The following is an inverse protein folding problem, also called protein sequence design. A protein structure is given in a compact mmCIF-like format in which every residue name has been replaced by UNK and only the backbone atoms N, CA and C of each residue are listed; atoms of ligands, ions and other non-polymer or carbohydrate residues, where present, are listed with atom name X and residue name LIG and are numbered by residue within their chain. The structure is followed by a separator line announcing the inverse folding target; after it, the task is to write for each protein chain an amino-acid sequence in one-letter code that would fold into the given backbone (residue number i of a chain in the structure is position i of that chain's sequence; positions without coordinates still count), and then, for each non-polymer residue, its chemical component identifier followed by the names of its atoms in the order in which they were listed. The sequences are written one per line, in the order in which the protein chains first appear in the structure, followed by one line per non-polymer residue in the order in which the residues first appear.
data_IF_738290864809
#
_entry.id   IF_738290864809
#
_cell.length_a   1.000
_cell.length_b   1.000
_cell.length_c   1.000
_cell.angle_alpha   90.00
_cell.angle_beta   90.00
_cell.angle_gamma   90.00
#
_symmetry.space_group_name_H-M   'P 1'
#
loop_
_entity.id
_entity.type
_entity.pdbx_description
1 polymer ?
#
# COMPACT_ATOMS: atom_id res chain seq x y z
N UNK A 1 -11.00 14.30 -7.12
CA UNK A 1 -9.89 13.75 -6.21
C UNK A 1 -10.07 12.13 -6.15
N UNK A 2 -9.11 10.66 -6.08
CA UNK A 2 -9.78 9.76 -5.86
C UNK A 2 -8.33 9.07 -5.16
N UNK A 3 -8.85 8.62 -3.46
CA UNK A 3 -7.59 7.96 -2.70
C UNK A 3 -7.77 6.39 -3.08
N UNK A 4 -6.42 6.05 -2.72
CA UNK A 4 -6.70 4.45 -2.49
C UNK A 4 -6.98 3.79 -1.35
N UNK A 5 -8.00 3.27 -0.62
CA UNK A 5 -8.30 2.38 0.61
C UNK A 5 -8.21 1.35 0.56
N UNK A 6 -7.43 1.11 1.73
CA UNK A 6 -7.22 -0.65 2.36
C UNK A 6 -8.43 -0.87 3.37
N UNK A 7 -8.87 -2.31 3.17
CA UNK A 7 -9.82 -2.44 4.20
C UNK A 7 -9.83 -3.97 4.75
N UNK A 8 -9.59 -3.95 6.19
CA UNK A 8 -9.14 -5.54 6.99
C UNK A 8 -10.14 -5.43 7.70
N UNK A 9 -10.68 -7.19 8.06
CA UNK A 9 -11.55 -7.84 8.23
C UNK A 9 -10.94 -8.22 9.37
N UNK A 10 -11.72 -7.95 10.37
CA UNK A 10 -11.81 -7.96 11.92
C UNK A 10 -12.96 -9.10 12.79
N UNK A 11 -12.84 -9.49 13.50
CA UNK A 11 -13.81 -10.55 14.36
C UNK A 11 -14.85 -9.49 14.76
N UNK A 12 -16.22 -9.61 13.74
CA UNK A 12 -17.47 -8.10 14.00
C UNK A 12 -17.41 -6.95 13.33
N UNK A 13 -16.59 -6.84 12.82
CA UNK A 13 -16.48 -5.57 11.86
C UNK A 13 -15.33 -5.55 11.07
N UNK A 14 -15.44 -4.14 10.29
CA UNK A 14 -14.32 -3.62 9.16
C UNK A 14 -13.46 -2.59 9.22
N UNK A 15 -12.44 -2.29 9.03
CA UNK A 15 -11.83 -1.29 9.79
C UNK A 15 -10.56 -0.80 8.33
N UNK A 16 -10.59 0.44 8.18
CA UNK A 16 -10.19 1.08 6.65
C UNK A 16 -9.28 2.14 7.06
N UNK A 17 -8.32 2.29 6.16
CA UNK A 17 -7.39 3.22 6.01
C UNK A 17 -6.98 3.49 4.66
N UNK A 18 -6.54 4.95 4.56
CA UNK A 18 -6.23 5.42 2.69
C UNK A 18 -4.14 5.54 3.35
N UNK A 19 -3.60 5.02 2.72
CA UNK A 19 -1.99 5.02 2.90
C UNK A 19 -1.58 6.59 2.64
N UNK A 20 -2.41 7.42 1.62
CA UNK A 20 -2.03 8.56 1.45
C UNK A 20 -2.22 9.78 2.10
N UNK A 21 -3.77 9.08 3.05
CA UNK A 21 -4.11 9.82 3.90
C UNK A 21 -4.04 9.13 5.49
N UNK A 22 -2.91 9.01 5.97
CA UNK A 22 -2.69 8.08 7.12
C UNK A 22 -3.68 8.07 8.23
N UNK A 23 -3.89 10.04 8.71
CA UNK A 23 -4.47 10.31 9.73
C UNK A 23 -6.59 9.83 9.35
N UNK A 24 -6.35 9.23 8.42
CA UNK A 24 -8.02 8.77 7.63
C UNK A 24 -8.02 7.64 8.01
N UNK A 25 -9.04 7.15 9.15
CA UNK A 25 -9.02 5.87 9.41
C UNK A 25 -11.00 6.19 9.98
N UNK A 26 -11.60 4.43 9.12
CA UNK A 26 -13.10 4.29 9.69
C UNK A 26 -12.90 2.99 9.67
N UNK A 27 -14.29 2.54 10.58
CA UNK A 27 -14.76 1.48 10.84
C UNK A 27 -16.57 1.07 10.65
N UNK A 28 -16.82 -0.26 10.40
CA UNK A 28 -18.26 -0.49 10.39
C UNK A 28 -18.71 -1.28 10.29
N UNK A 29 -19.93 -2.33 10.66
CA UNK A 29 -19.87 -3.61 10.88
C UNK A 29 -19.73 -4.19 9.56
N UNK A 30 -20.35 -3.68 8.78
CA UNK A 30 -20.53 -4.41 7.13
C UNK A 30 -19.07 -3.44 6.18
N UNK A 31 -18.93 -4.06 5.35
CA UNK A 31 -18.25 -3.28 3.84
C UNK A 31 -18.40 -2.31 3.65
N UNK A 32 -19.66 -2.04 3.53
CA UNK A 32 -20.17 -1.16 3.02
C UNK A 32 -20.79 -0.24 3.91
N UNK A 33 -20.90 0.07 5.16
CA UNK A 33 -20.88 0.97 5.83
C UNK A 33 -19.50 1.67 6.39
N UNK A 34 -18.36 0.59 6.45
CA UNK A 34 -17.07 1.53 6.56
C UNK A 34 -16.70 1.66 5.08
N UNK A 35 -17.14 1.78 4.18
CA UNK A 35 -16.76 2.72 2.59
C UNK A 35 -17.51 3.93 3.16
N UNK A 36 -18.61 3.98 3.34
CA UNK A 36 -19.45 5.01 3.73
C UNK A 36 -19.00 6.04 5.18
N UNK A 37 -18.84 5.58 6.01
CA UNK A 37 -17.43 6.07 6.93
C UNK A 37 -16.42 6.49 6.53
N UNK A 38 -15.56 6.03 5.54
CA UNK A 38 -14.08 6.63 4.86
C UNK A 38 -14.62 7.70 4.06
N UNK A 39 -15.67 8.09 3.15
CA UNK A 39 -15.54 8.63 2.20
C UNK A 39 -15.88 9.84 3.42
N UNK A 40 -16.83 9.90 4.26
CA UNK A 40 -16.53 11.01 4.89
C UNK A 40 -15.99 11.45 5.70
N UNK A 41 -15.21 10.63 6.64
CA UNK A 41 -13.51 10.80 6.74
C UNK A 41 -12.75 11.61 5.80
N UNK A 42 -12.44 10.95 4.60
CA UNK A 42 -11.72 11.69 3.90
C UNK A 42 -12.29 13.11 3.29
N UNK A 43 -13.50 12.71 3.29
CA UNK A 43 -14.14 14.46 2.85
C UNK A 43 -13.60 15.64 4.16
N UNK A 44 -13.82 15.09 5.13
CA UNK A 44 -13.93 16.12 6.02
C UNK A 44 -12.58 16.15 6.01
N UNK A 45 -11.51 15.56 6.38
CA UNK A 45 -9.88 16.01 6.61
C UNK A 45 -9.78 16.49 5.22
N UNK A 46 -9.47 16.49 4.15
CA UNK A 46 -9.58 17.26 3.20
C UNK A 46 -10.00 18.96 2.94
N UNK A 47 -11.32 18.74 3.45
CA UNK A 47 -12.14 20.05 4.29
C UNK A 47 -11.09 20.99 5.09
N UNK A 48 -10.62 20.25 6.35
CA UNK A 48 -10.50 20.77 6.96
C UNK A 48 -8.85 21.35 6.64
N UNK A 49 -7.42 20.28 5.94
CA UNK A 49 -6.66 20.95 5.30
C UNK A 49 -6.98 22.17 4.45
N UNK A 50 -8.09 22.32 3.74
CA UNK A 50 -8.02 23.63 3.07
C UNK A 50 -8.41 24.89 4.01
N UNK A 51 -9.44 24.55 4.79
CA UNK A 51 -9.50 25.54 5.91
C UNK A 51 -8.45 26.20 6.29
N UNK A 52 -7.61 24.97 6.85
CA UNK A 52 -5.98 25.92 7.36
C UNK A 52 -5.08 26.65 6.75
N UNK A 53 -5.25 25.89 5.26
CA UNK A 53 -4.35 26.76 4.29
C UNK A 53 -2.83 25.36 4.27
N UNK A 54 -3.14 24.43 4.53
CA UNK A 54 -2.39 23.44 4.10
C UNK A 54 -2.38 22.26 3.25
N UNK A 55 -1.06 22.04 2.60
CA UNK A 55 -1.59 21.52 1.47
C UNK A 55 -2.08 19.89 1.47
N UNK A 56 -2.83 19.92 0.45
CA UNK A 56 -4.21 18.37 0.71
C UNK A 56 -2.90 17.45 -0.38
N UNK A 57 -2.23 16.34 0.32
CA UNK A 57 -1.92 15.64 -0.09
C UNK A 57 -1.97 14.78 -1.39
N UNK A 58 -1.60 14.58 -2.64
CA UNK A 58 -1.51 14.21 -3.89
C UNK A 58 -2.22 12.71 -3.87
N UNK A 59 -3.24 12.20 -4.38
CA UNK A 59 -3.34 10.28 -4.61
C UNK A 59 -2.29 9.61 -5.19
N UNK A 60 -1.63 8.72 -5.09
CA UNK A 60 -0.33 8.23 -5.45
C UNK A 60 -0.71 6.92 -5.43
N UNK A 61 -1.05 6.46 -3.89
CA UNK A 61 -1.20 4.87 -3.65
C UNK A 61 -2.00 4.07 -4.63
N UNK A 62 -0.87 3.13 -5.43
CA UNK A 62 -1.52 1.76 -6.14
C UNK A 62 -1.55 0.71 -5.74
N UNK A 63 -2.77 0.12 -5.49
CA UNK A 63 -3.04 -1.21 -4.78
C UNK A 63 -2.69 -2.17 -5.79
N UNK A 64 -2.00 -2.95 -5.66
CA UNK A 64 -1.46 -4.56 -6.51
C UNK A 64 -1.94 -5.73 -5.62
N UNK A 65 -2.76 -6.56 -6.34
CA UNK A 65 -2.67 -7.97 -5.53
C UNK A 65 -1.79 -9.12 -6.07
N UNK A 66 -0.82 -9.38 -5.07
CA UNK A 66 0.16 -10.36 -5.28
C UNK A 66 -0.41 -12.08 -4.50
N UNK A 67 -0.20 -12.83 -5.88
CA UNK A 67 -0.17 -14.16 -5.29
C UNK A 67 0.53 -15.13 -5.13
N UNK A 68 0.77 -15.36 -3.58
CA UNK A 68 1.80 -16.20 -3.04
C UNK A 68 1.34 -18.05 -3.57
N UNK A 69 1.77 -18.24 -4.76
CA UNK A 69 2.01 -19.80 -4.77
C UNK A 69 2.55 -20.36 -3.69
N UNK A 70 1.66 -21.74 -3.02
CA UNK A 70 2.63 -22.02 -2.02
C UNK A 70 3.50 -23.11 -3.16
N UNK A 71 4.72 -22.98 -2.82
CA UNK A 71 6.02 -23.56 -2.84
C UNK A 71 6.75 -22.59 -3.67
N UNK A 72 7.40 -21.24 -3.20
CA UNK A 72 9.04 -20.81 -3.48
C UNK A 72 9.95 -22.15 -3.67
N UNK A 73 10.17 -22.78 -4.44
CA UNK A 73 11.45 -23.38 -4.74
C UNK A 73 12.12 -22.03 -5.61
N UNK A 74 13.09 -21.83 -4.97
CA UNK A 74 13.60 -20.47 -5.75
C UNK A 74 13.57 -19.47 -5.99
N UNK A 75 13.52 -18.08 -5.24
CA UNK A 75 13.10 -16.72 -5.56
C UNK A 75 15.13 -16.22 -5.86
N UNK A 76 15.87 -17.33 -6.18
CA UNK A 76 17.50 -16.74 -6.25
C UNK A 76 18.15 -17.29 -7.29
N UNK A 77 17.16 -17.36 -8.88
CA UNK A 77 18.12 -17.59 -9.75
C UNK A 77 17.51 -16.10 -10.45
N UNK A 78 17.66 -15.28 -10.32
CA UNK A 78 17.73 -14.35 -12.07
C UNK A 78 18.68 -12.79 -11.40
N UNK A 79 19.38 -12.99 -10.97
CA UNK A 79 20.38 -11.57 -11.42
C UNK A 79 22.08 -12.42 -10.98
N UNK A 80 22.77 -12.49 -12.28
CA UNK A 80 24.26 -12.24 -12.37
C UNK A 80 25.25 -13.78 -13.18
N UNK A 81 24.70 -13.19 -14.74
CA UNK A 81 25.13 -14.09 -15.67
C UNK A 81 26.28 -12.58 -16.29
N UNK A 82 26.66 -11.99 -15.29
CA UNK A 82 27.70 -11.26 -15.96
C UNK A 82 29.06 -11.79 -15.83
N UNK A 83 29.65 -12.99 -16.57
CA UNK A 83 30.66 -13.43 -16.66
C UNK A 83 31.79 -12.40 -17.00
N UNK A 84 32.59 -11.95 -16.15
CA UNK A 84 33.86 -11.11 -16.29
C UNK A 84 35.21 -12.21 -16.17
N UNK A 85 35.47 -12.52 -17.58
CA UNK A 85 37.01 -13.50 -17.61
C UNK A 85 37.86 -12.16 -17.80
N UNK A 86 38.38 -11.81 -16.29
CA UNK A 86 39.30 -11.73 -16.08
C UNK A 86 40.30 -12.12 -15.30
N UNK A 87 41.54 -12.79 -16.30
CA UNK A 87 43.38 -12.84 -15.94
C UNK A 87 43.52 -13.12 -14.16
N UNK A 88 43.92 -14.31 -14.60
CA UNK A 88 45.60 -14.77 -13.61
C UNK A 88 45.70 -14.28 -11.88
N UNK A 89 46.09 -15.07 -11.20
CA UNK A 89 46.76 -15.97 -10.60
C UNK A 89 47.38 -16.81 -10.27
N UNK A 90 48.90 -17.91 -10.74
CA UNK A 90 49.76 -17.66 -10.29
C UNK A 90 49.44 -18.80 -8.90
N UNK A 91 50.07 -20.58 -9.42
CA UNK A 91 50.88 -20.74 -8.34
C UNK A 91 50.56 -22.60 -8.15
N UNK A 92 51.31 -23.13 -9.67
CA UNK A 92 52.18 -24.30 -9.49
C UNK A 92 52.35 -24.61 -10.60
#
# INVERSE_FOLDING_TARGET
MQYTMVTEKSPGNYAAYAPDLPDCIATGATREETVWEMRRALAFHVESLREHGEPVPEPRCIATMVNVAAHARSIDHLVLQTRIESVAYRGK
#
